data_IF_774000208581
#
_entry.id   IF_774000208581
#
_cell.length_a   1.000
_cell.length_b   1.000
_cell.length_c   1.000
_cell.angle_alpha   90.00
_cell.angle_beta   90.00
_cell.angle_gamma   90.00
#
_symmetry.space_group_name_H-M   'P 1'
#
loop_
_entity.id
_entity.type
_entity.pdbx_description
1 polymer ?
#
# COMPACT_ATOMS: atom_id res chain seq x y z
N UNK A 1 -13.58 -26.52 13.25
CA UNK A 1 -13.36 -25.77 12.60
C UNK A 1 -14.59 -25.46 11.13
N UNK A 2 -15.54 -24.31 10.91
CA UNK A 2 -16.51 -24.11 10.17
C UNK A 2 -15.34 -23.63 8.93
N UNK A 3 -15.52 -24.61 7.63
CA UNK A 3 -14.97 -24.36 6.33
C UNK A 3 -15.51 -23.00 5.97
N UNK A 4 -15.20 -21.78 5.66
CA UNK A 4 -15.96 -20.54 4.72
C UNK A 4 -16.18 -20.96 3.41
N UNK A 5 -17.77 -20.99 3.04
CA UNK A 5 -17.97 -21.38 2.02
C UNK A 5 -17.41 -20.92 0.51
N UNK A 6 -17.64 -21.49 -0.41
CA UNK A 6 -16.53 -21.14 -1.64
C UNK A 6 -17.46 -19.72 -2.14
N UNK A 7 -17.16 -18.46 -1.84
CA UNK A 7 -17.64 -17.31 -2.21
C UNK A 7 -17.57 -16.00 -0.96
N UNK A 8 -17.26 -16.36 0.10
CA UNK A 8 -16.93 -15.44 0.82
C UNK A 8 -15.06 -15.67 1.38
N UNK A 9 -14.65 -15.30 0.44
CA UNK A 9 -13.10 -14.51 0.85
C UNK A 9 -13.43 -13.79 1.35
N UNK A 10 -12.68 -12.78 2.26
CA UNK A 10 -12.81 -11.67 2.81
C UNK A 10 -12.19 -10.76 1.79
N UNK A 11 -12.94 -9.19 1.57
CA UNK A 11 -12.64 -8.38 0.77
C UNK A 11 -12.61 -7.42 1.42
N UNK A 12 -11.78 -6.29 0.55
CA UNK A 12 -11.85 -4.83 1.01
C UNK A 12 -12.84 -4.32 0.36
N UNK A 13 -14.33 -4.31 0.79
CA UNK A 13 -15.66 -3.50 0.14
C UNK A 13 -15.87 -2.23 0.36
N UNK A 14 -15.61 -1.58 1.38
CA UNK A 14 -15.79 -0.25 2.07
C UNK A 14 -14.24 0.31 2.01
N UNK A 15 -14.19 1.33 1.10
CA UNK A 15 -12.80 2.45 1.12
C UNK A 15 -13.37 3.61 1.91
N UNK A 16 -14.66 4.39 2.19
CA UNK A 16 -15.31 5.47 2.58
C UNK A 16 -14.13 5.47 4.18
N UNK A 17 -13.74 4.78 5.55
CA UNK A 17 -12.83 5.18 6.12
C UNK A 17 -11.31 5.96 6.18
N UNK A 18 -11.18 6.01 4.34
CA UNK A 18 -10.20 6.77 4.41
C UNK A 18 -10.55 8.16 2.83
N UNK A 19 -10.01 9.07 3.22
CA UNK A 19 -10.12 10.31 2.39
C UNK A 19 -8.69 10.43 1.91
N UNK A 20 -8.62 11.58 1.00
CA UNK A 20 -7.29 12.00 0.41
C UNK A 20 -6.11 12.29 1.42
N UNK A 21 -6.73 13.08 2.15
CA UNK A 21 -6.31 13.82 3.25
C UNK A 21 -5.14 12.69 4.27
N UNK A 22 -6.38 11.88 4.27
CA UNK A 22 -5.65 10.59 5.18
C UNK A 22 -4.02 10.49 4.76
N UNK A 23 -3.99 9.76 3.14
CA UNK A 23 -2.14 9.92 3.02
C UNK A 23 -1.61 10.68 3.11
N UNK A 24 -1.81 12.47 3.25
CA UNK A 24 -0.67 13.41 3.55
C UNK A 24 -0.48 12.89 4.80
N UNK A 25 -1.31 12.99 5.88
CA UNK A 25 -1.26 13.23 7.19
C UNK A 25 -0.23 11.83 7.81
N UNK A 26 -0.59 10.75 6.69
CA UNK A 26 0.33 9.65 7.46
C UNK A 26 1.93 9.96 6.85
N UNK A 27 1.80 10.02 5.68
CA UNK A 27 3.12 10.49 4.72
C UNK A 27 4.03 11.30 5.56
N UNK A 28 3.19 12.84 6.34
CA UNK A 28 3.79 13.56 7.31
C UNK A 28 4.70 12.96 8.49
N UNK A 29 3.30 12.40 8.89
CA UNK A 29 3.59 11.50 10.42
C UNK A 29 4.75 10.78 9.80
N UNK A 30 5.43 9.96 9.07
CA UNK A 30 6.82 9.33 8.68
C UNK A 30 7.92 10.68 8.09
N UNK A 31 7.69 11.90 8.33
CA UNK A 31 8.60 12.70 7.64
C UNK A 31 9.26 13.73 9.20
N UNK A 32 8.40 13.14 10.42
CA UNK A 32 8.79 13.83 11.80
C UNK A 32 9.16 12.28 12.39
N UNK A 33 9.05 11.21 11.88
CA UNK A 33 9.19 9.91 12.72
C UNK A 33 11.34 10.07 13.04
N UNK A 34 11.27 9.73 14.31
CA UNK A 34 12.89 9.77 14.72
C UNK A 34 13.62 8.59 14.68
N UNK A 35 13.00 7.61 14.63
CA UNK A 35 13.18 5.82 14.68
C UNK A 35 13.46 5.40 13.13
N UNK A 36 12.42 5.88 12.18
CA UNK A 36 12.72 5.74 11.03
C UNK A 36 12.79 6.85 10.16
N UNK A 37 13.88 7.49 9.45
CA UNK A 37 13.89 8.21 9.22
C UNK A 37 13.55 8.49 7.47
N UNK A 38 12.89 9.81 7.34
CA UNK A 38 12.61 10.16 5.96
C UNK A 38 13.79 9.92 5.43
N UNK A 39 13.99 9.90 3.65
CA UNK A 39 15.35 10.14 3.08
C UNK A 39 15.11 11.70 2.68
N UNK A 40 15.88 12.48 3.66
CA UNK A 40 16.13 13.78 3.33
C UNK A 40 17.17 13.78 2.83
N UNK A 41 17.89 14.66 1.64
CA UNK A 41 18.97 14.97 1.09
C UNK A 41 19.22 15.83 1.99
N UNK A 42 20.65 16.21 1.88
CA UNK A 42 21.22 17.36 2.84
C UNK A 42 20.72 18.71 2.96
N UNK A 43 20.24 19.04 1.76
CA UNK A 43 19.63 20.56 1.49
C UNK A 43 17.89 20.14 1.09
N UNK A 44 17.52 19.59 2.05
CA UNK A 44 16.13 19.61 2.04
C UNK A 44 15.42 20.32 3.49
N UNK A 45 15.01 20.87 3.51
CA UNK A 45 13.78 21.04 4.77
C UNK A 45 12.50 20.28 5.04
N UNK A 46 12.21 19.80 6.35
CA UNK A 46 11.39 19.21 6.48
C UNK A 46 10.42 19.96 5.60
N UNK A 47 9.88 21.24 6.12
CA UNK A 47 8.76 22.59 5.62
C UNK A 47 8.98 22.39 4.53
N UNK A 48 10.08 22.11 3.21
CA UNK A 48 10.09 22.11 2.05
C UNK A 48 9.17 20.35 1.62
N UNK A 49 9.92 19.43 2.25
CA UNK A 49 9.13 18.49 2.35
C UNK A 49 7.26 18.18 2.71
N UNK A 50 7.36 18.58 3.96
CA UNK A 50 5.79 19.26 4.09
C UNK A 50 4.95 19.40 3.16
N UNK A 51 5.87 20.73 2.26
CA UNK A 51 4.83 21.48 1.64
C UNK A 51 4.51 20.70 0.21
N UNK A 52 5.67 19.68 -0.50
CA UNK A 52 5.04 19.03 -1.26
C UNK A 52 4.65 17.68 -1.04
N UNK A 53 4.77 17.40 0.23
CA UNK A 53 3.60 16.15 0.78
C UNK A 53 1.66 16.75 0.28
N UNK A 54 1.74 17.83 0.79
CA UNK A 54 0.35 18.57 0.76
C UNK A 54 -0.14 19.01 -0.31
N UNK A 55 0.80 19.06 -1.60
CA UNK A 55 0.54 19.79 -3.05
C UNK A 55 0.36 18.65 -3.62
N UNK A 56 0.28 17.21 -2.96
CA UNK A 56 -0.65 16.12 -3.73
C UNK A 56 -1.60 16.81 -4.28
N UNK A 57 -2.15 16.16 -5.40
CA UNK A 57 -3.41 16.61 -5.68
C UNK A 57 -4.57 15.86 -5.31
N UNK A 58 -5.57 16.31 -4.61
CA UNK A 58 -6.91 15.27 -3.95
C UNK A 58 -7.76 14.74 -4.65
N UNK A 59 -7.56 15.22 -6.16
CA UNK A 59 -8.42 14.78 -7.46
C UNK A 59 -7.50 13.26 -7.50
N UNK A 60 -6.39 13.19 -7.23
CA UNK A 60 -5.30 12.07 -7.61
C UNK A 60 -5.46 10.75 -6.99
N UNK A 61 -5.10 11.11 -5.61
CA UNK A 61 -5.83 10.68 -4.11
C UNK A 61 -7.33 9.65 -4.56
N UNK A 62 -8.55 10.57 -4.86
CA UNK A 62 -9.81 10.14 -4.41
C UNK A 62 -9.43 9.37 -6.28
N UNK A 63 -9.00 9.40 -7.07
CA UNK A 63 -9.03 8.61 -8.47
C UNK A 63 -8.91 7.23 -8.09
N UNK A 64 -7.61 7.06 -7.25
CA UNK A 64 -6.79 5.79 -6.78
C UNK A 64 -7.79 5.01 -5.85
N UNK A 65 -8.81 5.59 -5.01
CA UNK A 65 -10.14 5.05 -4.49
C UNK A 65 -10.73 4.46 -5.17
N UNK A 66 -11.82 5.72 -6.06
CA UNK A 66 -12.68 5.25 -6.69
C UNK A 66 -12.54 3.94 -7.90
N UNK A 67 -10.97 4.04 -8.40
CA UNK A 67 -10.85 2.85 -9.28
C UNK A 67 -10.44 1.52 -8.50
N UNK A 68 -10.35 1.26 -7.19
CA UNK A 68 -9.77 -0.19 -6.05
C UNK A 68 -10.87 -1.07 -7.04
N UNK A 69 -9.87 -2.02 -7.11
CA UNK A 69 -10.50 -3.26 -7.42
C UNK A 69 -11.28 -4.02 -6.97
N UNK A 70 -12.51 -3.57 -6.19
CA UNK A 70 -13.37 -4.12 -4.70
C UNK A 70 -14.24 -5.85 -5.35
N UNK A 71 -14.14 -6.01 -6.87
CA UNK A 71 -14.35 -7.09 -7.09
C UNK A 71 -13.83 -8.43 -7.24
N UNK A 72 -11.99 -8.18 -6.91
CA UNK A 72 -10.83 -8.74 -6.90
C UNK A 72 -11.05 -9.60 -5.77
N UNK A 73 -10.21 -10.75 -5.87
CA UNK A 73 -9.41 -11.73 -4.76
C UNK A 73 -9.06 -10.48 -3.85
N UNK A 74 -8.75 -10.72 -2.11
CA UNK A 74 -8.22 -9.96 -0.87
C UNK A 74 -6.68 -9.17 -1.38
N UNK A 75 -5.85 -11.12 -2.12
CA UNK A 75 -4.35 -10.94 -2.18
C UNK A 75 -4.29 -9.92 -3.43
N UNK A 76 -5.38 -9.82 -4.45
CA UNK A 76 -5.17 -9.21 -5.73
C UNK A 76 -5.47 -7.59 -5.27
N UNK A 77 -6.05 -7.47 -4.23
CA UNK A 77 -7.20 -5.92 -3.68
C UNK A 77 -5.50 -5.64 -3.28
N UNK A 78 -5.33 -6.17 -2.18
CA UNK A 78 -3.62 -5.81 -1.46
C UNK A 78 -2.70 -5.74 -2.39
N UNK A 79 -2.21 -6.27 -3.51
CA UNK A 79 -1.52 -5.97 -4.40
C UNK A 79 -1.71 -5.01 -5.28
N UNK A 80 -2.72 -4.80 -5.64
CA UNK A 80 -3.28 -3.43 -6.81
C UNK A 80 -3.22 -2.47 -5.40
N UNK A 81 -3.51 -1.95 -4.37
CA UNK A 81 -3.13 -0.65 -3.52
C UNK A 81 -2.02 -0.87 -3.23
N UNK A 82 -0.98 -1.77 -2.91
CA UNK A 82 0.87 -1.74 -2.82
C UNK A 82 1.16 -1.07 -4.38
N UNK A 83 0.74 -1.49 -5.65
CA UNK A 83 0.65 -0.87 -7.13
C UNK A 83 0.19 0.37 -7.39
N UNK A 84 -0.82 0.79 -6.47
CA UNK A 84 -1.17 2.10 -6.72
C UNK A 84 -0.97 2.78 -5.83
N UNK A 85 -0.33 2.87 -4.99
CA UNK A 85 0.28 3.61 -3.78
C UNK A 85 1.46 3.80 -4.00
N UNK A 86 2.54 2.92 -3.75
CA UNK A 86 3.86 2.72 -3.74
C UNK A 86 4.37 2.80 -4.97
N UNK A 87 3.85 2.09 -6.04
CA UNK A 87 4.28 2.51 -7.62
C UNK A 87 4.44 3.62 -8.14
N UNK A 88 3.55 4.58 -7.96
CA UNK A 88 2.64 5.46 -8.60
C UNK A 88 3.73 6.35 -7.51
N UNK A 89 4.42 6.59 -6.42
CA UNK A 89 5.16 7.25 -5.48
C UNK A 89 4.66 8.93 -5.82
N UNK A 90 3.38 8.99 -4.95
CA UNK A 90 2.60 10.04 -4.97
C UNK A 90 3.27 10.92 -4.29
N UNK A 91 4.07 10.72 -3.16
CA UNK A 91 5.14 11.42 -1.76
C UNK A 91 6.76 11.47 -2.62
N UNK A 92 7.05 12.48 -1.80
CA UNK A 92 8.96 12.37 -1.95
C UNK A 92 9.30 11.28 -1.56
N UNK A 93 9.16 10.46 -0.40
CA UNK A 93 9.64 8.77 0.52
C UNK A 93 8.05 8.50 1.00
N UNK A 94 8.19 7.93 1.26
CA UNK A 94 7.79 7.00 2.57
C UNK A 94 6.06 6.22 1.72
N UNK A 95 6.53 6.03 0.74
CA UNK A 95 5.00 5.87 -0.21
C UNK A 95 4.81 4.14 -0.01
N UNK A 96 5.98 3.20 0.22
CA UNK A 96 5.55 2.00 1.33
C UNK A 96 4.95 2.08 2.23
N UNK A 97 6.00 2.89 3.03
CA UNK A 97 5.20 3.03 4.29
C UNK A 97 3.88 3.24 4.70
N UNK A 98 3.42 4.23 3.75
CA UNK A 98 2.32 4.97 3.41
C UNK A 98 0.93 4.39 3.20
N UNK A 99 1.23 3.41 2.07
CA UNK A 99 0.63 2.48 1.58
C UNK A 99 0.43 1.43 2.75
N UNK A 100 1.20 0.70 3.39
CA UNK A 100 0.87 -0.33 3.97
C UNK A 100 0.14 0.12 5.11
N UNK A 101 0.52 0.87 5.94
CA UNK A 101 -0.22 1.77 6.99
C UNK A 101 -1.61 1.43 6.82
N UNK A 102 -1.98 2.34 5.97
CA UNK A 102 -3.29 2.36 5.02
C UNK A 102 -3.86 1.33 5.09
N UNK A 103 -3.11 0.60 4.16
CA UNK A 103 -3.82 -0.54 3.79
C UNK A 103 -4.39 -1.71 5.28
N UNK A 104 -3.54 -1.16 6.39
CA UNK A 104 -3.89 -2.43 7.46
C UNK A 104 -5.01 -1.97 7.77
N UNK A 105 -5.14 -0.28 7.90
CA UNK A 105 -6.36 0.43 8.23
C UNK A 105 -7.78 -0.13 7.71
N UNK A 106 -7.60 -0.51 6.16
CA UNK A 106 -8.47 -0.32 5.52
C UNK A 106 -8.74 -2.10 5.66
N UNK A 107 -7.79 -3.01 6.01
CA UNK A 107 -8.15 -4.26 6.17
C UNK A 107 -9.09 -4.20 7.92
N UNK A 108 -8.53 -3.77 8.88
CA UNK A 108 -9.41 -3.62 10.20
C UNK A 108 -10.62 -2.89 9.65
N UNK A 109 -10.66 -2.42 9.20
CA UNK A 109 -11.91 -1.86 9.15
C UNK A 109 -12.88 -2.25 8.20
N UNK A 110 -12.70 -3.11 7.59
CA UNK A 110 -13.41 -4.26 6.69
C UNK A 110 -13.70 -5.52 7.74
N UNK A 111 -12.90 -5.52 8.72
CA UNK A 111 -12.99 -6.94 9.70
C UNK A 111 -12.20 -7.84 9.58
N UNK A 112 -11.25 -7.38 8.43
CA UNK A 112 -10.21 -8.48 7.89
C UNK A 112 -8.79 -8.50 8.63
N UNK A 113 -8.41 -9.75 9.51
CA UNK A 113 -7.48 -9.37 10.05
C UNK A 113 -6.41 -10.10 9.08
N UNK A 114 -5.16 -9.54 8.97
CA UNK A 114 -4.32 -9.57 7.87
C UNK A 114 -3.13 -11.09 8.26
N UNK A 115 -3.22 -11.59 9.39
CA UNK A 115 -2.34 -12.45 9.96
C UNK A 115 -0.74 -11.16 10.55
N UNK A 116 -0.22 -12.07 10.75
CA UNK A 116 1.51 -11.39 10.81
C UNK A 116 1.99 -11.02 9.64
N UNK A 117 2.78 -10.06 9.11
CA UNK A 117 3.69 -9.89 8.40
C UNK A 117 4.86 -9.75 8.68
N UNK A 118 5.63 -10.94 8.38
CA UNK A 118 6.95 -10.85 8.92
C UNK A 118 8.32 -10.18 8.35
N UNK A 119 8.77 -9.19 9.53
CA UNK A 119 9.34 -8.08 9.07
C UNK A 119 10.48 -8.32 8.26
N UNK A 120 11.08 -9.22 7.78
CA UNK A 120 12.11 -9.46 7.11
C UNK A 120 11.45 -9.79 5.48
N UNK A 121 10.79 -10.96 5.44
CA UNK A 121 9.69 -11.08 4.22
C UNK A 121 9.04 -9.67 3.68
N UNK A 122 8.64 -8.83 4.04
CA UNK A 122 7.98 -7.22 4.00
C UNK A 122 9.61 -6.44 3.42
N UNK A 123 10.64 -6.44 4.10
CA UNK A 123 11.51 -5.62 4.06
C UNK A 123 12.05 -6.50 2.57
N UNK A 124 12.33 -7.88 2.16
CA UNK A 124 12.72 -8.22 1.01
C UNK A 124 11.61 -7.79 -0.37
N UNK A 125 10.96 -8.00 0.59
CA UNK A 125 9.48 -7.48 -0.88
C UNK A 125 9.95 -5.47 -1.50
N UNK A 126 9.91 -5.18 0.00
CA UNK A 126 9.97 -3.31 -0.23
C UNK A 126 11.40 -3.31 -1.26
N UNK A 127 12.72 -3.70 -0.93
CA UNK A 127 13.60 -3.90 -1.65
C UNK A 127 13.63 -4.65 -3.06
N UNK A 128 12.66 -5.18 -3.41
CA UNK A 128 12.20 -6.31 -4.55
C UNK A 128 11.55 -5.11 -5.32
N UNK A 129 10.39 -4.27 -5.14
CA UNK A 129 9.60 -3.48 -5.91
C UNK A 129 9.94 -2.33 -5.74
N UNK A 130 11.36 -1.99 -4.94
CA UNK A 130 12.01 -0.68 -5.60
C UNK A 130 13.27 -0.93 -6.89
N UNK A 131 13.68 -2.02 -6.53
CA UNK A 131 14.28 -2.21 -8.22
C UNK A 131 13.30 -2.72 -9.11
N UNK A 132 12.29 -3.42 -8.97
CA UNK A 132 11.36 -3.51 -10.29
C UNK A 132 10.35 -2.00 -10.88
N UNK A 133 10.37 -1.01 -10.01
CA UNK A 133 9.84 0.27 -10.05
C UNK A 133 11.04 1.06 -11.52
N UNK A 134 12.21 0.68 -10.68
CA UNK A 134 13.31 1.21 -11.59
C UNK A 134 13.76 0.88 -13.27
N UNK A 135 12.81 -0.68 -13.54
CA UNK A 135 13.24 -1.55 -14.66
C UNK A 135 11.29 -1.52 -15.36
N UNK A 136 10.59 -0.74 -15.19
CA UNK A 136 9.22 -0.75 -15.42
C UNK A 136 8.96 0.89 -15.97
N UNK A 137 7.54 0.80 -16.87
CA UNK A 137 7.17 2.30 -17.09
C UNK A 137 6.54 2.80 -15.56
N UNK A 138 6.11 4.14 -15.86
CA UNK A 138 6.08 5.03 -14.56
C UNK A 138 4.59 4.48 -14.69
N UNK A 139 4.03 4.15 -13.49
CA UNK A 139 3.03 3.85 -13.16
C UNK A 139 2.04 5.46 -13.05
N UNK A 140 0.96 5.89 -14.15
CA UNK A 140 0.10 6.69 -13.98
C UNK A 140 -0.98 6.38 -13.22
N UNK A 141 -2.02 7.68 -13.42
CA UNK A 141 -3.00 7.48 -13.16
C UNK A 141 -4.40 6.57 -13.59
N UNK A 142 -3.64 6.43 -15.19
CA UNK A 142 -4.51 5.53 -16.21
C UNK A 142 -4.42 3.74 -15.76
N UNK A 143 -2.91 3.76 -15.07
CA UNK A 143 -2.65 2.42 -14.97
C UNK A 143 -2.31 1.90 -13.57
N UNK A 144 -2.79 2.60 -12.34
CA UNK A 144 -2.67 2.28 -10.87
C UNK A 144 -2.97 1.06 -10.72
N UNK A 145 -3.78 -0.21 -11.13
CA UNK A 145 -4.35 -1.22 -11.37
C UNK A 145 -3.39 -2.88 -12.15
N UNK A 146 -2.65 -1.76 -13.26
CA UNK A 146 -2.48 -2.97 -14.20
C UNK A 146 -1.26 -4.23 -13.06
N UNK A 147 -1.51 -5.27 -14.02
CA UNK A 147 -0.68 -6.75 -13.42
C UNK A 147 0.24 -6.80 -14.67
N UNK A 148 1.26 -5.65 -14.02
CA UNK A 148 2.95 -5.99 -14.32
C UNK A 148 3.66 -6.13 -13.39
N UNK A 149 4.68 -6.38 -13.52
CA UNK A 149 6.29 -6.77 -12.79
C UNK A 149 5.73 -6.25 -11.09
N UNK A 150 5.80 -4.34 -10.82
CA UNK A 150 5.40 -4.31 -9.94
C UNK A 150 4.38 -4.64 -8.90
N UNK A 151 3.09 -5.04 -9.57
CA UNK A 151 1.76 -6.14 -8.82
C UNK A 151 2.50 -7.62 -8.44
N UNK A 152 3.18 -8.26 -9.41
CA UNK A 152 3.38 -9.83 -9.27
C UNK A 152 4.19 -9.48 -8.30
N UNK A 153 4.97 -8.20 -7.76
CA UNK A 153 5.93 -8.67 -6.22
C UNK A 153 4.96 -8.34 -5.32
N UNK A 154 4.24 -7.55 -5.10
CA UNK A 154 3.21 -7.93 -4.38
C UNK A 154 2.08 -8.89 -4.01
N UNK A 155 1.50 -9.33 -5.19
CA UNK A 155 0.74 -10.07 -5.27
C UNK A 155 1.49 -11.82 -4.65
N UNK A 156 2.21 -11.94 -4.71
CA UNK A 156 3.73 -13.08 -4.20
C UNK A 156 3.53 -12.79 -2.68
N UNK A 157 4.27 -11.67 -2.34
CA UNK A 157 4.06 -11.45 -0.71
C UNK A 157 2.57 -11.59 -0.19
N UNK A 158 1.48 -10.94 -0.55
CA UNK A 158 -0.15 -11.14 -0.12
C UNK A 158 -0.55 -12.92 -0.34
N UNK A 159 -0.02 -13.20 -1.58
CA UNK A 159 -0.12 -15.00 -1.34
C UNK A 159 0.43 -15.70 -0.35
N UNK A 160 1.82 -15.29 -0.19
CA UNK A 160 2.26 -15.76 1.29
C UNK A 160 2.10 -15.60 2.46
N UNK A 161 1.85 -13.91 2.96
CA UNK A 161 1.27 -13.50 4.05
C UNK A 161 0.00 -13.91 4.73
N UNK A 162 -0.91 -13.51 3.35
CA UNK A 162 -2.23 -14.33 3.84
C UNK A 162 -2.94 -15.42 3.36
N UNK A 163 -2.25 -16.40 3.40
CA UNK A 163 -2.45 -18.02 3.48
C UNK A 163 -1.76 -18.41 4.10
N UNK A 164 -2.59 -18.26 5.51
CA UNK A 164 -2.46 -19.47 6.82
C UNK A 164 -2.86 -18.65 8.15
N UNK A 165 -4.61 -18.90 8.32
CA UNK A 165 -3.89 -20.42 9.48
C UNK A 165 -4.67 -21.73 9.75
N UNK A 166 -3.53 -21.91 8.78
CA UNK A 166 -3.45 -23.83 9.07
C UNK A 166 -1.74 -24.11 9.30
N UNK A 167 -1.86 -24.20 10.88
CA UNK A 167 -0.61 -24.80 11.29
C UNK A 167 -0.11 -23.76 12.97
N UNK A 168 -0.73 -23.45 13.54
CA UNK A 168 -0.28 -23.65 14.44
C UNK A 168 -0.33 -25.26 15.23
N UNK A 169 1.13 -26.04 15.44
CA UNK A 169 0.83 -27.15 16.22
C UNK A 169 0.90 -26.41 18.06
#
# INVERSE_FOLDING_TARGET
>A
MRQVPPGEQPRITDLSSIQAENFKFRNTSFLYDKDLPYDMLKYQSRERLRHRIWNVRNGDLRKLMRRFPINHSLCEQCAGWMHAVAGRHFFPDANHRTALALLRKLLKDNGIVPGQWPPQVLRETVIRSHKVRKEIEDIRLDTLYRRDRMFLVWILFFKTVLRSPTEER
#
